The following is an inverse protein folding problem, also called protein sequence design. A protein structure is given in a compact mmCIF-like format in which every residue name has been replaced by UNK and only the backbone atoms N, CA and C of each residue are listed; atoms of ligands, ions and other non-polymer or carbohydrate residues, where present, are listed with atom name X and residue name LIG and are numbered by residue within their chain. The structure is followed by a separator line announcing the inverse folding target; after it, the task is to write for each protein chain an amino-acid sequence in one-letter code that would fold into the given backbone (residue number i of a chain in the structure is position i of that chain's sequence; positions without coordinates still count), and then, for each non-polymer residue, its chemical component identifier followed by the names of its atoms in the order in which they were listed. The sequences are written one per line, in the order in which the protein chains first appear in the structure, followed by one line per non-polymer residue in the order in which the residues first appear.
data_IF_530444966016
#
_entry.id   IF_530444966016
#
_cell.length_a   1.000
_cell.length_b   1.000
_cell.length_c   1.000
_cell.angle_alpha   90.00
_cell.angle_beta   90.00
_cell.angle_gamma   90.00
#
_symmetry.space_group_name_H-M   'P 1'
#
loop_
_entity.id
_entity.type
_entity.pdbx_description
1 polymer ?
#
# COMPACT_ATOMS: atom_id res chain seq x y z
N UNK A 1 22.80 39.80 27.59
CA UNK A 1 23.21 38.64 27.21
C UNK A 1 22.67 37.82 27.79
N UNK A 2 21.51 37.16 27.11
CA UNK A 2 21.15 35.59 27.93
C UNK A 2 22.21 34.50 27.67
N UNK A 3 22.52 34.02 28.73
CA UNK A 3 23.39 33.25 28.59
C UNK A 3 22.65 31.62 28.97
N UNK A 4 22.96 30.46 27.76
CA UNK A 4 22.53 29.81 27.65
C UNK A 4 23.47 28.59 28.83
N UNK A 5 22.51 27.92 29.73
CA UNK A 5 23.14 27.09 30.85
C UNK A 5 23.60 25.41 30.26
N UNK A 6 24.57 25.17 30.63
CA UNK A 6 25.24 23.71 29.57
C UNK A 6 23.93 22.56 30.10
N UNK A 7 23.32 22.60 30.96
CA UNK A 7 22.18 21.95 31.37
C UNK A 7 20.61 22.35 30.40
N UNK A 8 20.72 23.52 30.33
CA UNK A 8 19.56 23.86 29.09
C UNK A 8 19.44 23.18 27.69
N UNK A 9 20.93 23.40 27.63
CA UNK A 9 21.66 22.72 26.31
C UNK A 9 21.49 21.92 26.07
N UNK A 10 21.78 20.62 27.23
CA UNK A 10 21.75 19.18 27.38
C UNK A 10 20.53 18.65 27.37
N UNK A 11 19.46 19.26 28.00
CA UNK A 11 17.86 19.00 28.26
C UNK A 11 17.42 18.30 26.92
N UNK A 12 17.62 20.42 26.03
CA UNK A 12 17.37 20.49 24.82
C UNK A 12 17.16 19.28 24.09
N UNK A 13 19.09 18.94 23.73
CA UNK A 13 19.86 18.15 22.94
C UNK A 13 19.14 16.72 23.71
N UNK A 14 19.07 16.19 24.28
CA UNK A 14 18.23 15.08 24.78
C UNK A 14 16.72 14.77 24.29
N UNK A 15 16.03 16.02 24.45
CA UNK A 15 14.49 16.31 24.20
C UNK A 15 14.62 16.15 22.70
N UNK A 16 15.69 16.68 21.55
CA UNK A 16 15.25 16.60 20.32
C UNK A 16 15.68 14.82 19.94
N UNK A 17 16.57 14.43 20.32
CA UNK A 17 17.55 12.87 20.08
C UNK A 17 16.15 12.12 20.49
N UNK A 18 15.01 12.29 21.90
CA UNK A 18 14.10 11.76 21.83
C UNK A 18 13.26 11.61 20.82
N UNK A 19 12.84 12.92 20.23
CA UNK A 19 11.72 13.11 19.63
C UNK A 19 12.10 12.50 18.64
N UNK A 20 13.16 12.15 18.24
CA UNK A 20 13.69 11.84 16.47
C UNK A 20 13.77 10.15 16.36
N UNK A 21 13.25 9.94 17.45
CA UNK A 21 13.40 7.99 17.65
C UNK A 21 12.03 7.39 18.05
N UNK A 22 11.75 8.71 18.54
CA UNK A 22 10.13 8.38 19.19
C UNK A 22 8.81 8.46 17.50
N UNK A 23 9.51 9.57 17.57
CA UNK A 23 8.70 10.24 15.74
C UNK A 23 8.39 8.63 15.34
N UNK A 24 9.63 8.39 14.00
CA UNK A 24 9.05 7.32 13.64
C UNK A 24 8.70 6.06 14.04
N UNK A 25 8.75 5.79 15.42
CA UNK A 25 7.88 4.32 16.13
C UNK A 25 6.24 4.98 16.23
N UNK A 26 6.10 6.57 16.29
CA UNK A 26 4.37 6.54 16.18
C UNK A 26 3.87 6.84 14.79
N UNK A 27 4.69 7.10 14.09
CA UNK A 27 4.38 7.62 12.76
C UNK A 27 5.20 5.92 11.94
N UNK A 28 5.31 5.27 12.61
CA UNK A 28 5.59 4.10 12.06
C UNK A 28 4.18 3.48 11.20
N UNK A 29 3.59 4.15 9.82
CA UNK A 29 2.54 3.94 9.07
C UNK A 29 2.27 2.72 9.14
N UNK A 30 1.34 2.18 9.61
CA UNK A 30 0.91 0.39 9.55
C UNK A 30 0.57 0.69 7.85
N UNK A 31 1.20 -0.02 7.40
CA UNK A 31 1.11 -0.12 6.14
C UNK A 31 -0.27 -1.02 5.91
N UNK A 32 -1.17 0.41 5.01
CA UNK A 32 -2.82 -0.19 5.45
C UNK A 32 -3.05 -0.86 4.44
N UNK A 33 -3.44 -2.22 4.82
CA UNK A 33 -3.47 -3.47 3.71
C UNK A 33 -5.10 -2.52 3.17
N UNK A 34 -4.41 -2.73 1.72
CA UNK A 34 -5.38 -2.16 0.54
C UNK A 34 -6.33 -3.33 0.79
N UNK A 35 -7.88 -2.99 0.44
CA UNK A 35 -9.12 -3.85 0.31
C UNK A 35 -8.74 -4.70 -0.82
N UNK A 36 -9.45 -6.39 -0.24
CA UNK A 36 -8.67 -6.86 -1.36
C UNK A 36 -9.61 -6.71 -2.58
N UNK A 37 -9.21 -6.93 -3.64
CA UNK A 37 -9.79 -6.83 -4.72
C UNK A 37 -10.85 -8.28 -5.18
N UNK A 38 -12.26 -8.36 -5.56
CA UNK A 38 -12.61 -9.16 -5.29
C UNK A 38 -12.64 -9.71 -7.05
N UNK A 39 -12.02 -10.71 -7.63
CA UNK A 39 -11.83 -11.47 -8.90
C UNK A 39 -12.67 -12.48 -8.99
N UNK A 40 -13.37 -12.42 -10.38
CA UNK A 40 -14.65 -13.72 -10.29
C UNK A 40 -14.33 -14.81 -11.77
N UNK A 41 -14.14 -15.66 -11.02
CA UNK A 41 -14.40 -16.64 -12.06
C UNK A 41 -15.38 -16.74 -13.02
N UNK A 42 -15.65 -16.54 -14.30
CA UNK A 42 -16.74 -16.24 -15.48
C UNK A 42 -16.50 -17.01 -17.00
N UNK A 43 -17.31 -16.93 -17.84
CA UNK A 43 -17.61 -18.37 -18.97
C UNK A 43 -17.30 -17.13 -20.08
N UNK A 44 -17.19 -17.43 -21.59
CA UNK A 44 -17.96 -16.23 -22.33
C UNK A 44 -17.56 -17.74 -23.76
N UNK A 45 -18.21 -17.32 -24.49
CA UNK A 45 -17.73 -18.22 -25.73
C UNK A 45 -17.83 -16.96 -26.91
N UNK A 46 -16.66 -18.07 -27.15
CA UNK A 46 -15.43 -17.33 -28.48
C UNK A 46 -15.72 -18.11 -29.41
N UNK A 47 -15.38 -17.56 -30.54
CA UNK A 47 -14.83 -18.47 -31.85
C UNK A 47 -13.74 -18.90 -32.11
N UNK A 48 -13.38 -19.72 -32.04
CA UNK A 48 -11.95 -21.14 -32.55
C UNK A 48 -12.35 -21.50 -33.67
N UNK A 49 -11.47 -21.04 -34.65
CA UNK A 49 -11.58 -22.09 -36.10
C UNK A 49 -12.76 -21.84 -36.56
N UNK A 50 -14.17 -21.42 -36.70
CA UNK A 50 -15.35 -21.36 -37.22
C UNK A 50 -16.28 -22.17 -36.01
N UNK A 51 -15.41 -22.54 -34.93
CA UNK A 51 -16.20 -23.31 -34.02
C UNK A 51 -16.36 -22.27 -32.77
N UNK A 52 -17.83 -22.44 -31.89
CA UNK A 52 -18.06 -21.76 -30.73
C UNK A 52 -17.53 -22.83 -30.01
N UNK A 53 -16.44 -21.53 -28.90
CA UNK A 53 -15.66 -22.62 -27.52
C UNK A 53 -15.97 -21.63 -26.43
N UNK A 54 -16.54 -22.75 -25.33
CA UNK A 54 -16.77 -22.18 -24.22
C UNK A 54 -15.64 -22.00 -23.21
N UNK A 55 -14.80 -20.81 -23.11
CA UNK A 55 -13.57 -20.65 -22.47
C UNK A 55 -14.05 -20.09 -20.91
N UNK A 56 -13.01 -20.34 -19.91
CA UNK A 56 -12.75 -19.99 -18.41
C UNK A 56 -11.94 -17.92 -18.49
N UNK A 57 -12.30 -17.59 -17.85
CA UNK A 57 -11.32 -16.60 -17.53
C UNK A 57 -11.82 -15.69 -15.90
N UNK A 58 -10.73 -14.98 -15.67
CA UNK A 58 -11.41 -14.10 -14.82
C UNK A 58 -11.91 -12.86 -15.43
N UNK A 59 -12.60 -12.21 -14.26
CA UNK A 59 -13.26 -10.30 -14.50
C UNK A 59 -12.70 -10.24 -13.20
N UNK A 60 -12.49 -8.57 -13.82
CA UNK A 60 -12.06 -7.92 -12.57
C UNK A 60 -13.54 -6.61 -12.16
N UNK A 61 -13.96 -6.40 -11.52
CA UNK A 61 -14.38 -5.59 -10.51
C UNK A 61 -15.34 -4.33 -11.97
N UNK A 62 -13.86 -4.10 -12.63
CA UNK A 62 -15.06 -2.91 -14.20
C UNK A 62 -14.64 -3.67 -14.82
N UNK A 63 -14.69 -4.99 -15.02
CA UNK A 63 -15.34 -5.47 -16.12
C UNK A 63 -13.89 -6.42 -17.29
N UNK A 64 -12.56 -5.72 -16.78
CA UNK A 64 -11.90 -5.89 -17.59
C UNK A 64 -11.44 -7.58 -17.27
N UNK A 65 -10.99 -8.35 -18.17
CA UNK A 65 -10.52 -9.68 -18.61
C UNK A 65 -9.28 -9.69 -18.25
N UNK A 66 -8.92 -10.86 -17.08
CA UNK A 66 -7.66 -11.36 -16.49
C UNK A 66 -7.20 -11.24 -15.52
N UNK A 67 -5.54 -10.85 -15.62
CA UNK A 67 -5.72 -10.44 -13.85
C UNK A 67 -4.44 -9.15 -13.88
N UNK A 68 -4.71 -7.98 -13.47
CA UNK A 68 -3.91 -7.06 -13.79
C UNK A 68 -3.54 -6.32 -12.17
N UNK A 69 -2.26 -5.91 -12.21
CA UNK A 69 -1.57 -5.79 -10.84
C UNK A 69 -0.89 -4.22 -11.25
N UNK A 70 -0.90 -3.07 -10.34
CA UNK A 70 -0.03 -2.23 -10.42
C UNK A 70 1.19 -2.91 -9.83
N UNK A 71 2.13 -2.50 -10.58
CA UNK A 71 3.49 -2.60 -10.25
C UNK A 71 3.92 -1.49 -8.64
N UNK A 72 4.38 -2.05 -7.92
CA UNK A 72 4.93 -1.12 -6.20
C UNK A 72 6.00 0.14 -6.81
#
# INVERSE_FOLDING_TARGET
MQSISRRQFLASTAAAGAASVILPLITAHAARAAKPTIIRADTRVIDVAGRAAKVFGLVQPDGTHGLTMSAA
#
